data_IF_178055528849
#
_entry.id   IF_178055528849
#
_cell.length_a   1.000
_cell.length_b   1.000
_cell.length_c   1.000
_cell.angle_alpha   90.00
_cell.angle_beta   90.00
_cell.angle_gamma   90.00
#
_symmetry.space_group_name_H-M   'P 1'
#
loop_
_entity.id
_entity.type
_entity.pdbx_description
1 polymer ?
#
# COMPACT_ATOMS: atom_id res chain seq x y z
N UNK A 1 35.88 -8.46 -13.17
CA UNK A 1 34.87 -9.38 -12.92
C UNK A 1 34.49 -9.82 -13.73
N UNK A 2 34.12 -10.64 -14.36
CA UNK A 2 33.20 -11.53 -14.84
C UNK A 2 32.03 -11.62 -13.55
N UNK A 3 30.80 -11.37 -14.70
CA UNK A 3 29.40 -12.09 -14.35
C UNK A 3 29.29 -13.36 -14.07
N UNK A 4 29.23 -13.61 -12.95
CA UNK A 4 28.28 -15.09 -12.23
C UNK A 4 27.32 -15.52 -13.34
N UNK A 5 27.59 -16.88 -13.51
CA UNK A 5 27.05 -17.84 -14.75
C UNK A 5 25.80 -17.54 -14.71
N UNK A 6 25.18 -17.49 -13.12
CA UNK A 6 23.39 -17.35 -12.46
C UNK A 6 22.79 -16.01 -13.30
N UNK A 7 23.60 -14.96 -13.84
CA UNK A 7 23.37 -13.62 -13.58
C UNK A 7 23.34 -13.17 -15.47
N UNK A 8 23.70 -14.23 -16.17
CA UNK A 8 24.36 -14.13 -17.29
C UNK A 8 22.88 -13.86 -17.95
N UNK A 9 22.94 -12.87 -19.48
CA UNK A 9 21.03 -12.93 -20.11
C UNK A 9 20.89 -14.24 -20.72
N UNK A 10 19.88 -14.51 -19.81
CA UNK A 10 19.17 -15.47 -21.19
C UNK A 10 18.40 -15.35 -21.86
N UNK A 11 18.13 -16.05 -22.84
CA UNK A 11 17.54 -16.06 -23.99
C UNK A 11 15.58 -15.28 -23.58
N UNK A 12 15.56 -15.85 -22.09
CA UNK A 12 14.14 -16.05 -21.95
C UNK A 12 13.82 -15.07 -20.31
N UNK A 13 12.86 -14.26 -20.01
CA UNK A 13 13.12 -13.65 -19.12
C UNK A 13 11.40 -13.87 -18.69
N UNK A 14 11.96 -14.50 -16.92
CA UNK A 14 10.15 -14.25 -16.62
C UNK A 14 9.91 -13.11 -15.38
N UNK A 15 8.38 -12.45 -15.99
CA UNK A 15 7.65 -11.33 -15.56
C UNK A 15 6.63 -11.96 -14.69
N UNK A 16 6.83 -11.73 -13.53
CA UNK A 16 6.17 -12.12 -12.16
C UNK A 16 5.61 -10.92 -11.51
N UNK A 17 3.59 -11.02 -11.04
CA UNK A 17 3.11 -10.26 -10.36
C UNK A 17 4.28 -9.62 -9.32
N UNK A 18 4.14 -8.40 -9.15
CA UNK A 18 4.93 -7.58 -8.25
C UNK A 18 4.13 -7.91 -6.61
N UNK A 19 2.75 -7.93 -6.87
CA UNK A 19 1.99 -8.38 -5.66
C UNK A 19 1.89 -9.65 -5.13
N UNK A 20 3.18 -10.45 -5.62
CA UNK A 20 3.49 -11.86 -5.08
C UNK A 20 4.47 -11.50 -4.47
N UNK A 21 5.02 -10.59 -4.23
CA UNK A 21 5.75 -10.01 -3.05
C UNK A 21 5.78 -8.95 -2.49
N UNK A 22 5.70 -8.07 -2.98
CA UNK A 22 5.29 -6.70 -2.03
C UNK A 22 4.41 -5.34 -2.91
N UNK A 23 3.26 -5.93 -2.50
CA UNK A 23 1.62 -5.40 -2.97
C UNK A 23 1.53 -4.15 -2.92
N UNK A 24 2.92 -3.14 -2.68
CA UNK A 24 2.74 -1.49 -3.23
C UNK A 24 4.32 -1.58 -4.11
N UNK A 25 4.61 -0.79 -4.89
CA UNK A 25 5.82 -0.48 -5.82
C UNK A 25 6.94 0.31 -5.02
N UNK A 26 7.34 0.43 -3.59
CA UNK A 26 8.49 0.98 -2.72
C UNK A 26 9.77 0.54 -3.58
N UNK A 27 9.73 -0.50 -4.48
CA UNK A 27 11.31 -0.44 -4.85
C UNK A 27 11.93 0.51 -5.87
N UNK A 28 10.39 1.21 -6.78
CA UNK A 28 10.82 2.60 -7.43
C UNK A 28 10.39 3.41 -6.94
N UNK A 29 10.43 3.88 -5.62
CA UNK A 29 10.40 5.40 -4.99
C UNK A 29 11.52 4.80 -3.96
N UNK A 30 11.87 4.18 -3.28
CA UNK A 30 13.60 3.78 -2.55
C UNK A 30 14.75 3.92 -3.49
N UNK A 31 14.92 4.46 -4.89
CA UNK A 31 15.52 4.11 -5.65
C UNK A 31 16.56 5.48 -5.70
N UNK A 32 17.77 5.76 -6.09
CA UNK A 32 18.62 6.95 -6.16
C UNK A 32 18.38 7.89 -6.72
N UNK A 33 17.75 7.38 -7.88
CA UNK A 33 17.47 8.62 -8.99
C UNK A 33 15.89 9.23 -9.08
N UNK A 34 15.37 9.22 -7.80
CA UNK A 34 14.24 9.73 -7.60
C UNK A 34 14.14 10.27 -6.06
N UNK A 35 14.42 11.89 -5.72
CA UNK A 35 14.21 12.77 -4.74
C UNK A 35 12.86 12.72 -4.23
N UNK A 36 12.34 11.73 -3.38
CA UNK A 36 11.06 11.81 -2.75
C UNK A 36 10.70 12.07 -1.71
N UNK A 37 10.28 13.34 -1.95
CA UNK A 37 9.60 14.58 -0.61
C UNK A 37 8.12 13.22 0.46
N UNK A 38 7.71 12.87 -0.55
CA UNK A 38 6.22 12.55 -0.20
C UNK A 38 5.51 11.49 -0.61
N UNK A 39 5.08 10.58 -0.12
CA UNK A 39 4.79 9.15 -1.15
C UNK A 39 3.16 8.92 0.00
N UNK A 40 1.97 9.09 -1.33
CA UNK A 40 0.54 8.84 -0.85
C UNK A 40 0.36 7.39 -1.26
N UNK A 41 -0.50 6.42 -0.43
CA UNK A 41 -0.05 4.97 -0.63
C UNK A 41 -1.55 4.62 0.19
N UNK A 42 -2.67 5.23 -1.04
CA UNK A 42 -3.79 3.98 -0.83
C UNK A 42 -3.77 2.58 -0.85
N UNK A 43 -4.63 2.02 0.27
CA UNK A 43 -3.99 0.66 0.71
C UNK A 43 -5.00 0.10 0.27
N UNK A 44 -4.95 -0.68 -0.71
CA UNK A 44 -6.26 -1.79 -1.32
C UNK A 44 -5.92 -2.85 -1.04
N UNK A 45 -4.39 -3.82 -0.65
CA UNK A 45 -4.34 -5.05 -0.25
C UNK A 45 -5.81 -5.79 0.73
N UNK A 46 -5.82 -7.16 0.22
CA UNK A 46 -6.56 -8.15 0.81
C UNK A 46 -6.03 -8.61 1.92
N UNK A 47 -4.35 -8.57 2.46
CA UNK A 47 -3.58 -8.86 3.55
C UNK A 47 -4.17 -8.19 4.78
N UNK A 48 -3.01 -8.48 5.34
CA UNK A 48 -3.46 -7.53 7.31
C UNK A 48 -3.45 -6.62 6.71
N UNK A 49 -4.11 -5.61 7.40
CA UNK A 49 -3.94 -3.87 7.66
C UNK A 49 -2.56 -3.87 8.45
N UNK A 50 -1.57 -2.73 7.30
CA UNK A 50 -0.36 -2.50 7.73
C UNK A 50 0.89 -3.51 7.31
N UNK A 51 0.58 -4.77 6.76
CA UNK A 51 1.75 -5.75 6.13
C UNK A 51 2.51 -5.16 5.18
N UNK A 52 1.66 -4.33 4.38
CA UNK A 52 2.31 -3.61 3.04
C UNK A 52 3.62 -2.56 3.88
N UNK A 53 2.86 -1.69 4.67
CA UNK A 53 3.77 -0.97 5.33
C UNK A 53 4.95 -1.61 6.14
N UNK A 54 4.74 -2.59 6.75
CA UNK A 54 5.30 -3.45 7.24
C UNK A 54 6.66 -4.50 6.97
N UNK A 55 6.54 -4.39 5.74
CA UNK A 55 7.29 -5.15 4.43
C UNK A 55 7.67 -3.98 3.64
N UNK A 56 7.65 -2.98 3.79
CA UNK A 56 8.46 -1.61 2.92
C UNK A 56 9.45 -1.06 3.71
N UNK A 57 9.20 -1.10 5.17
CA UNK A 57 10.19 -0.96 6.25
C UNK A 57 11.47 -1.80 6.21
N UNK A 58 10.82 -2.73 6.02
CA UNK A 58 12.12 -4.08 6.12
C UNK A 58 12.79 -3.99 4.69
N UNK A 59 12.34 -3.86 3.67
CA UNK A 59 12.96 -3.82 2.28
C UNK A 59 13.41 -2.39 2.56
N UNK A 60 13.05 -1.53 2.69
CA UNK A 60 14.35 -0.29 3.08
C UNK A 60 15.28 -0.01 3.86
N UNK A 61 14.83 -0.77 5.03
CA UNK A 61 16.59 -1.40 5.84
C UNK A 61 16.87 -2.09 5.34
N UNK A 62 16.76 -3.03 4.37
CA UNK A 62 17.55 -4.50 3.81
C UNK A 62 18.83 -3.94 2.73
N UNK A 63 17.93 -2.53 2.15
CA UNK A 63 18.38 -1.78 0.96
C UNK A 63 19.37 -0.70 1.68
N UNK A 64 19.24 -0.78 2.70
CA UNK A 64 19.76 0.66 3.43
C UNK A 64 19.41 2.37 3.17
N UNK A 65 17.69 2.20 2.59
CA UNK A 65 17.14 3.17 2.17
C UNK A 65 16.61 4.29 3.70
N UNK A 66 16.37 5.42 3.36
CA UNK A 66 16.18 6.09 4.38
C UNK A 66 14.68 5.96 4.55
N UNK A 67 13.52 5.88 5.89
CA UNK A 67 12.09 4.98 5.52
C UNK A 67 11.57 5.77 7.05
N UNK A 68 10.43 6.28 7.03
CA UNK A 68 10.23 6.94 8.06
C UNK A 68 9.58 5.48 9.13
N UNK A 69 9.99 6.48 10.51
CA UNK A 69 10.04 5.53 11.63
C UNK A 69 8.39 5.05 12.19
N UNK A 70 7.97 3.61 12.02
CA UNK A 70 6.67 3.47 12.40
C UNK A 70 6.28 3.40 13.31
N UNK A 71 5.87 3.98 14.08
CA UNK A 71 5.64 3.55 16.00
C UNK A 71 4.33 2.17 15.62
N UNK A 72 4.98 1.14 16.53
CA UNK A 72 4.31 -0.18 16.47
C UNK A 72 3.00 -0.36 17.60
N UNK A 73 2.50 1.00 18.00
CA UNK A 73 1.10 0.77 18.69
C UNK A 73 0.19 0.97 17.65
N UNK A 74 0.53 1.61 16.28
CA UNK A 74 -0.37 1.48 15.36
C UNK A 74 -0.74 0.17 15.10
N UNK A 75 0.10 -0.36 14.83
CA UNK A 75 -0.83 -1.78 14.12
C UNK A 75 -1.59 -2.53 15.29
N UNK A 76 -1.94 -1.89 16.53
CA UNK A 76 -2.78 -2.49 17.65
C UNK A 76 -4.42 -1.52 16.67
N UNK A 77 -3.91 -0.55 15.62
CA UNK A 77 -5.69 -0.61 15.06
C UNK A 77 -5.96 -1.27 14.18
N UNK A 78 -4.88 -2.27 13.47
CA UNK A 78 -5.57 -3.26 12.47
C UNK A 78 -6.54 -3.96 11.91
N UNK A 79 -7.66 -4.29 13.32
CA UNK A 79 -9.06 -4.97 13.33
C UNK A 79 -9.89 -3.37 12.91
N UNK A 80 -9.77 -2.29 13.04
CA UNK A 80 -10.38 -1.18 12.38
C UNK A 80 -9.80 -0.09 12.38
N UNK A 81 -8.89 0.24 11.37
CA UNK A 81 -7.81 1.21 11.12
C UNK A 81 -8.85 3.18 11.03
N UNK A 82 -8.11 3.87 11.14
CA UNK A 82 -8.74 4.83 10.72
C UNK A 82 -8.45 5.42 9.24
N UNK A 83 -9.03 6.53 8.53
CA UNK A 83 -8.82 7.10 7.46
C UNK A 83 -7.98 7.20 6.91
N UNK A 84 -6.65 7.54 7.77
CA UNK A 84 -5.61 7.99 6.96
C UNK A 84 -4.38 8.38 8.50
N UNK A 85 -3.14 7.74 8.22
CA UNK A 85 -1.94 7.85 8.81
C UNK A 85 -0.88 8.61 8.02
N UNK A 86 0.06 9.51 9.02
CA UNK A 86 1.22 10.06 8.44
C UNK A 86 2.00 9.77 9.04
N UNK A 87 3.10 9.41 8.51
CA UNK A 87 4.38 8.93 8.87
C UNK A 87 5.13 10.19 8.48
N UNK A 88 5.55 10.83 9.44
CA UNK A 88 6.84 11.89 8.98
C UNK A 88 8.07 11.51 8.51
N UNK A 89 8.59 11.52 7.71
CA UNK A 89 10.08 11.79 7.00
C UNK A 89 10.92 13.05 7.75
N UNK A 90 12.15 12.26 8.06
CA UNK A 90 13.37 13.61 8.49
C UNK A 90 14.10 13.15 7.42
N UNK A 91 14.90 14.47 7.27
CA UNK A 91 16.16 14.37 6.41
C UNK A 91 15.88 13.68 5.01
N UNK A 92 16.51 13.11 4.97
CA UNK A 92 16.14 12.03 3.54
C UNK A 92 15.01 10.99 3.90
N UNK A 93 14.23 10.70 4.54
CA UNK A 93 13.23 9.85 4.56
C UNK A 93 11.70 10.56 3.79
N UNK A 94 11.26 9.69 2.80
CA UNK A 94 9.89 10.32 2.66
C UNK A 94 9.01 10.32 3.62
N UNK A 95 8.07 11.81 3.78
CA UNK A 95 6.76 11.38 4.27
C UNK A 95 5.87 10.56 3.32
N UNK A 96 4.78 9.54 4.50
CA UNK A 96 4.28 8.49 4.10
C UNK A 96 2.55 8.91 4.41
N UNK A 97 1.98 9.62 3.40
CA UNK A 97 0.07 9.44 3.87
C UNK A 97 -0.19 8.09 3.50
N UNK A 98 -0.52 7.40 4.40
CA UNK A 98 -1.27 5.79 4.20
C UNK A 98 -2.58 6.09 4.72
N UNK A 99 -3.58 5.48 3.44
CA UNK A 99 -4.86 5.87 3.47
C UNK A 99 -5.73 4.36 3.17
N UNK A 100 -6.01 3.59 4.44
CA UNK A 100 -7.25 2.27 3.90
C UNK A 100 -8.47 2.57 3.08
N UNK A 101 -8.36 1.70 2.21
CA UNK A 101 -9.92 1.41 1.30
C UNK A 101 -11.04 1.60 2.57
N UNK A 102 -11.15 0.62 3.53
CA UNK A 102 -12.44 0.51 4.36
C UNK A 102 -11.50 1.01 5.96
N UNK A 103 -12.21 2.26 6.51
CA UNK A 103 -11.84 2.34 7.94
C UNK A 103 -12.93 2.74 8.35
N UNK A 104 -12.56 3.64 9.87
CA UNK A 104 -13.55 4.27 11.03
C UNK A 104 -14.04 5.56 10.03
N UNK A 105 -14.51 6.31 9.35
CA UNK A 105 -14.84 7.34 8.60
C UNK A 105 -16.00 6.19 7.61
N UNK A 106 -15.57 5.10 7.17
CA UNK A 106 -16.57 4.88 5.90
C UNK A 106 -17.22 3.24 6.47
N UNK A 107 -16.84 2.41 7.82
CA UNK A 107 -17.72 1.56 8.52
C UNK A 107 -18.16 1.68 10.17
N UNK A 108 -19.24 1.46 10.07
CA UNK A 108 -19.90 1.58 11.35
C UNK A 108 -18.80 1.07 12.49
N UNK A 109 -18.24 -0.23 12.59
CA UNK A 109 -17.63 -0.49 13.32
C UNK A 109 -16.23 -1.68 13.15
N UNK A 110 -15.83 -2.65 13.50
CA UNK A 110 -14.77 -3.60 13.35
C UNK A 110 -15.38 -4.62 12.69
N UNK A 111 -16.67 -4.55 12.76
CA UNK A 111 -17.71 -6.39 12.58
C UNK A 111 -17.44 -5.68 10.85
N UNK A 112 -18.17 -4.56 10.71
CA UNK A 112 -18.66 -4.23 9.24
C UNK A 112 -17.29 -4.04 8.57
N UNK A 113 -16.27 -3.88 9.02
CA UNK A 113 -14.76 -3.46 8.27
C UNK A 113 -14.43 -4.52 8.25
N UNK A 114 -14.62 -5.74 9.06
CA UNK A 114 -14.16 -7.39 8.60
C UNK A 114 -14.80 -7.70 7.11
N UNK A 115 -16.47 -7.46 7.22
CA UNK A 115 -17.49 -7.99 6.36
C UNK A 115 -17.10 -7.17 4.84
N UNK A 116 -16.49 -5.80 5.27
CA UNK A 116 -16.27 -5.53 3.78
C UNK A 116 -14.88 -5.89 3.38
N UNK A 117 -14.27 -6.01 3.85
CA UNK A 117 -12.76 -6.67 3.68
C UNK A 117 -13.12 -8.06 2.82
N UNK A 118 -14.04 -8.60 3.89
CA UNK A 118 -14.40 -9.89 3.34
C UNK A 118 -14.94 -9.49 1.54
N UNK A 119 -16.11 -9.06 1.41
CA UNK A 119 -16.84 -8.58 0.32
C UNK A 119 -16.21 -8.35 -0.59
N UNK A 120 -15.48 -7.17 -0.34
CA UNK A 120 -13.90 -7.11 -1.57
C UNK A 120 -13.05 -7.06 -1.73
N UNK A 121 -12.88 -8.87 -1.37
CA UNK A 121 -12.02 -9.37 -1.63
C UNK A 121 -11.40 -10.21 -2.78
N UNK A 122 -10.25 -10.02 -3.19
CA UNK A 122 -9.13 -10.36 -4.59
C UNK A 122 -9.98 -11.50 -5.31
N UNK A 123 -10.17 -12.56 -4.44
CA UNK A 123 -10.44 -13.73 -5.29
C UNK A 123 -12.29 -13.68 -5.10
N UNK A 124 -12.66 -13.29 -5.83
CA UNK A 124 -14.38 -13.26 -6.03
C UNK A 124 -14.53 -12.79 -7.79
N UNK A 125 -16.06 -13.09 -7.69
CA UNK A 125 -16.72 -12.88 -8.88
C UNK A 125 -16.74 -11.73 -9.63
N UNK A 126 -16.61 -11.11 -10.30
CA UNK A 126 -16.77 -9.63 -11.48
C UNK A 126 -17.36 -8.58 -10.44
N UNK A 127 -17.00 -7.45 -10.30
CA UNK A 127 -17.60 -6.85 -9.68
C UNK A 127 -18.80 -6.12 -10.18
N UNK A 128 -20.47 -6.17 -10.13
CA UNK A 128 -21.47 -5.71 -10.19
C UNK A 128 -21.39 -3.94 -10.41
N UNK A 129 -22.39 -3.05 -11.30
CA UNK A 129 -22.59 -1.93 -11.54
C UNK A 129 -22.47 -1.15 -9.88
N UNK A 130 -23.42 -1.82 -8.75
CA UNK A 130 -23.35 -1.47 -7.68
C UNK A 130 -22.38 -1.61 -6.70
N UNK A 131 -21.63 -2.61 -6.81
CA UNK A 131 -20.30 -2.79 -6.13
C UNK A 131 -19.31 -1.78 -6.56
N UNK A 132 -18.88 -1.67 -7.93
CA UNK A 132 -18.27 -0.62 -8.82
C UNK A 132 -18.58 0.92 -8.01
N UNK A 133 -19.88 1.26 -8.24
CA UNK A 133 -20.26 2.75 -7.44
C UNK A 133 -20.15 2.63 -5.70
N UNK A 134 -20.25 1.72 -5.21
CA UNK A 134 -19.76 1.10 -3.97
C UNK A 134 -18.45 1.95 -3.90
N UNK A 135 -17.78 0.97 -4.42
CA UNK A 135 -15.79 1.71 -4.05
C UNK A 135 -15.77 2.91 -4.29
N UNK A 136 -16.35 3.53 -5.93
CA UNK A 136 -15.66 5.00 -6.21
C UNK A 136 -16.97 5.69 -5.27
N UNK A 137 -17.55 5.78 -4.67
CA UNK A 137 -18.01 6.77 -3.40
C UNK A 137 -17.34 7.04 -2.44
N UNK A 138 -16.87 5.59 -2.06
CA UNK A 138 -15.72 5.40 -0.45
C UNK A 138 -14.19 6.08 -0.93
N UNK A 139 -13.95 5.95 -2.18
CA UNK A 139 -12.44 6.67 -2.82
C UNK A 139 -12.32 8.40 -2.70
N UNK A 140 -13.85 9.26 -2.82
CA UNK A 140 -13.88 10.73 -2.63
C UNK A 140 -14.56 10.87 -1.23
N UNK A 141 -13.28 11.20 -0.34
CA UNK A 141 -14.01 12.27 0.89
C UNK A 141 -15.21 13.13 0.33
N UNK A 142 -16.18 13.09 2.02
CA UNK A 142 -16.77 13.77 1.86
C UNK A 142 -16.50 15.70 1.60
N UNK A 143 -16.30 16.04 0.38
CA UNK A 143 -16.12 17.46 0.10
C UNK A 143 -15.09 17.67 -0.42
N UNK A 144 -14.20 16.51 -1.29
CA UNK A 144 -13.03 16.98 -2.28
C UNK A 144 -13.29 16.42 -3.34
N UNK A 145 -13.68 17.36 -4.22
CA UNK A 145 -13.34 16.92 -5.80
C UNK A 145 -11.32 16.86 -6.58
N UNK A 146 -10.65 15.94 -5.21
CA UNK A 146 -9.76 15.08 -6.00
C UNK A 146 -9.98 13.78 -7.39
N UNK A 147 -9.69 14.43 -8.59
CA UNK A 147 -9.86 13.63 -8.85
C UNK A 147 -8.60 12.99 -9.54
N UNK A 148 -8.74 12.33 -9.26
CA UNK A 148 -6.94 11.25 -9.24
C UNK A 148 -7.81 10.60 -10.77
N UNK A 149 -7.28 11.06 -11.75
CA UNK A 149 -7.48 10.71 -13.08
C UNK A 149 -6.22 9.46 -13.27
N UNK A 150 -6.51 8.36 -13.25
CA UNK A 150 -5.83 7.05 -13.57
C UNK A 150 -5.66 7.18 -15.42
#
# INVERSE_FOLDING_TARGET
>A
SSIPVCLQPKETIHLIDAGLAVNVPYPSFLGDKRDIDLIIAPEYSAGDMFETLTLAREYAAAVRKPFPKIDDKILEEKDWPRDCYVFEGKEKEPTIVFMPLFNRNNTRDAEEYKAKMNEFSTMQPPFDQEKIKFLWRRRRSPGTELEFAL
#
